data_IF_255448412631
#
_entry.id   IF_255448412631
#
_cell.length_a   1.000
_cell.length_b   1.000
_cell.length_c   1.000
_cell.angle_alpha   90.00
_cell.angle_beta   90.00
_cell.angle_gamma   90.00
#
_symmetry.space_group_name_H-M   'P 1'
#
loop_
_entity.id
_entity.type
_entity.pdbx_description
1 polymer ?
#
# COMPACT_ATOMS: atom_id res chain seq x y z
N UNK A 1 -4.56 -22.25 -14.69
CA UNK A 1 -4.29 -21.31 -14.78
C UNK A 1 -5.83 -20.53 -14.95
N UNK A 2 -6.32 -19.74 -13.70
CA UNK A 2 -7.39 -18.93 -14.23
C UNK A 2 -6.47 -17.71 -15.30
N UNK A 3 -8.17 -17.30 -16.50
CA UNK A 3 -7.38 -17.14 -17.68
C UNK A 3 -7.30 -15.24 -17.16
N UNK A 4 -5.98 -14.56 -17.48
CA UNK A 4 -5.84 -13.65 -16.98
C UNK A 4 -6.66 -12.64 -17.62
N UNK A 5 -7.44 -11.72 -16.89
CA UNK A 5 -8.27 -10.84 -16.76
C UNK A 5 -7.86 -9.67 -17.86
N UNK A 6 -9.01 -9.98 -18.88
CA UNK A 6 -8.53 -9.23 -20.24
C UNK A 6 -8.38 -7.50 -19.71
N UNK A 7 -7.36 -6.69 -20.07
CA UNK A 7 -7.03 -5.55 -19.74
C UNK A 7 -7.61 -4.64 -20.51
N UNK A 8 -8.66 -3.79 -19.85
CA UNK A 8 -9.19 -2.68 -20.53
C UNK A 8 -8.59 -1.99 -21.39
N UNK A 9 -8.67 -1.86 -23.02
CA UNK A 9 -8.45 -1.15 -24.12
C UNK A 9 -8.47 -0.33 -24.02
N UNK A 10 -7.17 0.74 -24.04
CA UNK A 10 -7.36 2.34 -24.19
C UNK A 10 -7.68 2.88 -25.28
N UNK A 11 -7.69 3.86 -25.73
CA UNK A 11 -7.85 4.45 -26.87
C UNK A 11 -6.35 5.07 -27.44
N UNK A 12 -6.04 4.67 -28.81
CA UNK A 12 -4.59 4.65 -29.09
C UNK A 12 -4.08 6.08 -28.82
N UNK A 13 -4.82 7.20 -28.66
CA UNK A 13 -4.50 8.34 -28.28
C UNK A 13 -3.90 8.56 -26.66
N UNK A 14 -5.00 7.83 -26.08
CA UNK A 14 -4.52 7.62 -24.22
C UNK A 14 -3.75 6.81 -23.88
N UNK A 15 -2.99 5.77 -24.76
CA UNK A 15 -1.89 4.67 -24.68
C UNK A 15 -0.75 5.84 -25.21
N UNK A 16 -0.69 6.61 -26.28
CA UNK A 16 0.34 7.91 -26.41
C UNK A 16 0.74 8.55 -24.88
N UNK A 17 -0.42 9.22 -24.56
CA UNK A 17 -0.55 10.22 -23.50
C UNK A 17 -0.40 9.22 -22.34
N UNK A 18 -0.55 8.12 -21.62
CA UNK A 18 0.18 7.14 -20.94
C UNK A 18 1.68 6.53 -20.98
N UNK A 19 1.99 6.25 -22.36
CA UNK A 19 3.66 6.38 -23.03
C UNK A 19 4.42 7.59 -22.55
N UNK A 20 3.89 8.89 -22.96
CA UNK A 20 4.32 10.48 -23.25
C UNK A 20 4.66 10.54 -21.74
N UNK A 21 4.25 10.60 -20.82
CA UNK A 21 3.92 10.29 -19.28
C UNK A 21 4.84 9.62 -18.72
N UNK A 22 5.04 8.77 -18.85
CA UNK A 22 5.22 7.67 -18.21
C UNK A 22 7.08 7.69 -18.66
N UNK A 23 7.73 7.89 -19.64
CA UNK A 23 8.78 7.94 -20.42
C UNK A 23 9.18 9.34 -19.67
N UNK A 24 8.26 10.59 -19.31
CA UNK A 24 8.86 11.96 -18.82
C UNK A 24 9.06 11.44 -17.22
N UNK A 25 8.33 10.43 -16.48
CA UNK A 25 8.61 10.48 -15.44
C UNK A 25 9.71 9.46 -14.75
N UNK A 26 9.82 8.48 -16.09
CA UNK A 26 10.94 7.89 -15.24
C UNK A 26 12.47 8.47 -16.20
N UNK A 27 12.52 9.56 -16.65
CA UNK A 27 13.81 9.93 -17.21
C UNK A 27 14.43 11.01 -16.13
N UNK A 28 12.60 11.29 -15.73
CA UNK A 28 13.38 12.77 -14.07
C UNK A 28 13.55 11.64 -13.20
N UNK A 29 13.86 11.06 -13.04
CA UNK A 29 13.15 9.90 -12.09
C UNK A 29 12.32 10.51 -10.76
N UNK A 30 11.24 10.46 -11.20
CA UNK A 30 10.00 11.31 -10.65
C UNK A 30 9.08 9.76 -10.45
N UNK A 31 9.19 9.15 -10.63
CA UNK A 31 8.47 7.64 -10.12
C UNK A 31 9.02 7.39 -8.90
N UNK A 32 7.44 7.03 -7.46
CA UNK A 32 7.32 6.64 -7.00
C UNK A 32 6.32 5.94 -6.15
N UNK A 33 6.32 5.37 -4.83
CA UNK A 33 5.12 5.24 -3.76
C UNK A 33 4.16 5.59 -3.92
N UNK A 34 3.55 6.95 -4.51
CA UNK A 34 2.11 7.71 -4.54
C UNK A 34 1.54 7.99 -6.02
N UNK A 35 2.56 7.55 -6.64
CA UNK A 35 2.27 7.66 -8.12
C UNK A 35 2.08 6.71 -8.95
N UNK A 36 3.08 5.09 -8.61
CA UNK A 36 3.41 4.08 -9.26
C UNK A 36 1.95 3.54 -9.39
N UNK A 37 1.04 2.96 -8.79
CA UNK A 37 0.03 2.28 -8.78
C UNK A 37 -0.73 2.83 -9.96
N UNK A 38 -0.80 4.61 -10.04
CA UNK A 38 -1.76 5.28 -11.04
C UNK A 38 -0.90 4.96 -12.55
N UNK A 39 -0.01 4.50 -12.70
CA UNK A 39 0.80 4.21 -13.70
C UNK A 39 0.60 2.95 -14.48
N UNK A 40 -0.25 2.85 -15.33
CA UNK A 40 -0.65 1.42 -16.04
C UNK A 40 0.18 1.22 -17.07
N UNK A 41 1.28 1.41 -17.27
CA UNK A 41 2.44 1.37 -18.51
C UNK A 41 2.25 0.13 -18.47
N UNK A 42 2.40 -0.85 -17.89
CA UNK A 42 3.11 -1.96 -17.60
C UNK A 42 1.67 -2.88 -18.47
N UNK A 43 0.68 -2.68 -17.93
CA UNK A 43 -0.92 -3.63 -18.64
C UNK A 43 -0.37 -2.97 -20.39
N UNK A 44 -0.25 -1.60 -20.32
CA UNK A 44 -0.44 -1.17 -21.93
C UNK A 44 0.87 -1.41 -23.18
N UNK A 45 1.65 -2.59 -22.60
CA UNK A 45 3.43 -2.39 -23.04
C UNK A 45 2.96 -3.30 -24.75
N UNK A 46 1.65 -4.16 -24.48
CA UNK A 46 1.84 -4.46 -25.80
C UNK A 46 0.97 -3.72 -27.11
N UNK A 47 0.37 -2.75 -26.36
CA UNK A 47 -0.11 -1.80 -27.30
C UNK A 47 0.79 -0.75 -27.56
N UNK A 48 1.67 -0.01 -26.48
CA UNK A 48 2.70 0.69 -27.08
C UNK A 48 3.59 0.52 -28.07
N UNK A 49 4.26 -1.30 -28.22
CA UNK A 49 4.93 -1.84 -28.70
C UNK A 49 4.54 -2.34 -30.16
N UNK A 50 3.42 -2.85 -29.90
CA UNK A 50 2.69 -2.92 -31.40
C UNK A 50 1.90 -1.76 -32.12
N UNK A 51 2.21 -1.16 -32.31
CA UNK A 51 1.46 0.35 -32.70
C UNK A 51 1.23 0.26 -34.01
N UNK A 52 -0.51 -0.18 -34.27
CA UNK A 52 -0.77 -0.36 -35.68
C UNK A 52 -0.56 0.85 -36.58
N UNK A 53 -0.08 1.98 -36.07
CA UNK A 53 0.42 2.71 -37.33
C UNK A 53 2.00 2.58 -37.71
N UNK A 54 2.18 2.15 -37.78
CA UNK A 54 3.59 1.79 -38.47
C UNK A 54 3.25 0.75 -39.63
N UNK A 55 3.57 1.37 -40.91
CA UNK A 55 2.90 0.65 -41.59
C UNK A 55 3.50 -0.73 -42.68
N UNK A 56 5.25 -0.76 -41.44
CA UNK A 56 5.89 -1.91 -42.60
C UNK A 56 5.65 -3.39 -41.27
N UNK A 57 4.73 -2.95 -39.92
CA UNK A 57 3.87 -4.09 -38.52
C UNK A 57 5.67 -4.17 -38.32
N UNK A 58 6.59 -3.29 -37.93
CA UNK A 58 8.06 -4.08 -37.73
C UNK A 58 8.16 -2.93 -36.15
N UNK A 59 8.53 -3.60 -35.16
CA UNK A 59 8.31 -3.18 -33.67
C UNK A 59 9.62 -2.34 -33.89
N UNK A 60 9.40 -0.43 -33.39
CA UNK A 60 9.95 0.00 -33.13
C UNK A 60 10.73 -0.29 -32.23
N UNK A 61 11.96 -0.33 -32.07
CA UNK A 61 13.00 -1.02 -30.99
C UNK A 61 13.29 0.13 -29.84
N UNK A 62 13.79 1.10 -30.62
CA UNK A 62 13.67 2.32 -29.48
C UNK A 62 12.76 2.96 -28.30
N UNK A 63 11.40 2.63 -29.11
CA UNK A 63 10.20 2.80 -28.55
C UNK A 63 10.15 1.44 -27.52
N UNK A 64 10.41 0.82 -27.65
CA UNK A 64 9.67 -0.79 -26.92
C UNK A 64 11.66 -0.57 -25.78
N UNK A 65 12.75 -0.66 -26.13
CA UNK A 65 13.78 -0.15 -25.11
C UNK A 65 13.26 0.81 -24.13
N UNK A 66 12.77 1.74 -24.46
CA UNK A 66 12.52 3.48 -23.48
C UNK A 66 11.29 2.84 -22.73
N UNK A 67 9.88 1.90 -23.16
CA UNK A 67 8.67 1.48 -23.02
C UNK A 67 9.34 -0.06 -21.62
N UNK A 68 10.26 -0.46 -22.04
CA UNK A 68 10.77 -1.81 -21.36
C UNK A 68 11.63 -0.71 -19.92
N UNK A 69 12.27 0.52 -20.11
CA UNK A 69 13.10 0.76 -19.11
C UNK A 69 12.23 1.44 -18.39
N UNK A 70 11.17 2.45 -18.68
CA UNK A 70 9.98 2.36 -17.71
C UNK A 70 9.44 1.70 -16.83
N UNK A 71 9.35 0.68 -17.67
CA UNK A 71 8.25 -0.28 -16.95
C UNK A 71 8.98 -1.34 -15.76
N UNK A 72 10.51 -1.20 -15.54
CA UNK A 72 11.01 -1.87 -15.05
C UNK A 72 11.07 -0.75 -13.55
N UNK A 73 11.47 0.59 -13.93
CA UNK A 73 11.81 1.46 -12.63
C UNK A 73 9.91 1.54 -12.01
N UNK A 74 8.70 1.54 -12.48
CA UNK A 74 7.92 1.22 -12.33
C UNK A 74 7.23 0.35 -11.20
N UNK A 75 7.66 -1.09 -11.83
CA UNK A 75 7.74 -2.22 -11.08
C UNK A 75 8.57 -2.37 -10.17
N UNK A 76 10.14 -2.19 -9.71
CA UNK A 76 10.49 -1.70 -9.07
C UNK A 76 9.93 -1.11 -7.78
N UNK A 77 10.07 0.52 -8.14
CA UNK A 77 8.81 1.14 -6.82
C UNK A 77 7.70 0.46 -6.31
N UNK A 78 6.77 -0.36 -7.16
CA UNK A 78 5.42 -0.89 -6.61
C UNK A 78 6.58 -1.88 -5.64
N UNK A 79 7.23 -2.52 -5.99
CA UNK A 79 7.88 -3.59 -4.61
C UNK A 79 8.50 -2.40 -3.65
N UNK A 80 8.53 -1.54 -3.50
CA UNK A 80 9.56 -1.14 -2.68
C UNK A 80 8.04 -0.38 -1.68
N UNK A 81 6.96 -0.08 -2.56
CA UNK A 81 6.34 0.50 -2.04
C UNK A 81 5.30 -0.71 -0.90
N UNK A 82 4.94 -2.20 -1.82
CA UNK A 82 4.55 -2.57 -1.25
C UNK A 82 4.65 -3.38 0.29
N UNK A 83 6.67 -3.46 0.14
CA UNK A 83 7.21 -3.75 1.17
C UNK A 83 7.00 -2.68 2.01
N UNK A 84 7.17 -1.54 1.95
CA UNK A 84 6.87 -0.33 3.22
C UNK A 84 5.84 -0.90 3.82
N UNK A 85 4.34 -1.08 2.63
CA UNK A 85 3.36 -0.97 3.61
C UNK A 85 3.60 -2.25 4.49
N UNK A 86 3.55 -3.20 3.34
CA UNK A 86 3.68 -4.21 4.73
C UNK A 86 4.28 -4.24 5.84
N UNK A 87 5.70 -3.56 6.06
CA UNK A 87 6.21 -3.85 6.90
C UNK A 87 5.43 -2.69 8.00
N UNK A 88 5.16 -1.69 7.63
CA UNK A 88 4.26 -0.79 8.58
C UNK A 88 3.18 -1.72 8.84
N UNK A 89 2.55 -2.59 8.24
CA UNK A 89 1.32 -2.95 8.95
C UNK A 89 1.66 -3.70 9.78
N UNK A 90 2.76 -4.71 9.73
CA UNK A 90 3.62 -5.33 10.96
C UNK A 90 4.08 -4.95 12.23
N UNK A 91 4.30 -3.74 11.90
CA UNK A 91 4.68 -2.91 13.34
C UNK A 91 3.62 -2.54 13.75
N UNK A 92 2.89 -1.88 13.03
CA UNK A 92 1.17 -1.63 13.23
C UNK A 92 0.19 -2.16 14.27
N UNK A 93 0.53 -3.85 14.11
CA UNK A 93 -0.47 -4.83 14.91
C UNK A 93 0.08 -4.80 16.04
N UNK A 94 1.43 -4.64 16.51
CA UNK A 94 2.31 -4.74 17.87
C UNK A 94 1.54 -3.77 18.56
N UNK A 95 1.42 -2.26 18.26
CA UNK A 95 1.25 -1.06 19.09
C UNK A 95 -0.46 -1.34 19.07
N UNK A 96 -1.17 -1.97 18.42
CA UNK A 96 -2.72 -2.24 18.43
C UNK A 96 -2.96 -3.01 19.99
N UNK A 97 -1.90 -3.95 20.17
CA UNK A 97 -1.68 -4.95 21.26
C UNK A 97 -1.47 -4.65 22.65
N UNK A 98 -0.58 -3.13 22.31
CA UNK A 98 -0.29 -2.87 23.42
C UNK A 98 -1.03 -1.69 24.55
N UNK A 99 -1.85 -1.20 23.46
CA UNK A 99 -2.51 0.12 23.50
C UNK A 99 -3.48 -0.37 24.58
N UNK A 100 -3.86 -1.56 25.37
CA UNK A 100 -5.01 -1.89 26.41
C UNK A 100 -4.06 -2.18 27.85
N UNK A 101 -2.63 -1.64 27.52
CA UNK A 101 -2.21 -1.53 28.89
C UNK A 101 -0.66 -0.74 29.09
N UNK A 102 -0.94 0.36 29.87
CA UNK A 102 0.03 1.37 30.50
C UNK A 102 -0.39 2.62 29.91
N UNK A 103 -0.34 3.39 30.52
CA UNK A 103 -0.23 4.68 30.37
C UNK A 103 1.51 4.71 31.36
N UNK A 104 2.40 4.91 30.54
CA UNK A 104 4.07 4.82 30.84
C UNK A 104 5.44 5.06 29.66
N UNK A 105 5.35 5.91 29.50
CA UNK A 105 6.72 6.32 29.02
C UNK A 105 7.44 6.22 27.78
N UNK A 106 7.50 7.48 27.55
CA UNK A 106 9.15 7.33 26.82
C UNK A 106 9.88 7.04 25.51
N UNK A 107 9.92 7.55 24.76
CA UNK A 107 10.73 7.74 23.81
C UNK A 107 11.10 6.40 22.46
N UNK A 108 10.95 6.84 21.24
CA UNK A 108 11.94 6.88 20.54
C UNK A 108 10.68 7.67 18.92
N UNK A 109 11.10 8.74 18.87
CA UNK A 109 11.69 9.59 17.83
C UNK A 109 12.32 9.27 17.02
N UNK A 110 12.30 8.63 15.83
CA UNK A 110 13.51 9.03 14.80
C UNK A 110 12.97 9.83 13.94
N UNK A 111 13.81 11.58 14.44
CA UNK A 111 13.29 12.67 13.11
C UNK A 111 14.35 12.28 11.98
N UNK A 112 14.18 13.32 11.02
CA UNK A 112 14.58 14.07 9.57
C UNK A 112 14.22 15.50 9.74
N UNK A 113 15.33 16.42 9.31
CA UNK A 113 14.76 17.42 10.08
C UNK A 113 14.01 19.25 9.14
N UNK A 114 13.50 19.66 9.17
CA UNK A 114 13.72 20.82 8.56
C UNK A 114 13.13 21.91 9.17
N UNK A 115 13.74 22.91 9.30
CA UNK A 115 13.39 24.52 9.64
C UNK A 115 11.91 24.98 10.64
N UNK A 116 12.41 25.72 11.72
CA UNK A 116 13.24 27.16 11.76
C UNK A 116 12.65 28.08 11.81
N UNK A 117 12.49 28.58 13.34
CA UNK A 117 12.05 29.94 13.99
C UNK A 117 10.89 30.28 15.17
N UNK A 118 11.96 30.55 16.05
CA UNK A 118 11.86 31.77 17.30
C UNK A 118 10.72 31.71 17.84
N UNK A 119 11.34 31.26 19.38
CA UNK A 119 10.24 31.77 20.58
C UNK A 119 9.93 33.31 21.16
N UNK A 120 9.40 34.26 22.67
CA UNK A 120 8.04 32.95 22.72
C UNK A 120 6.85 34.36 23.26
N UNK A 121 6.11 34.04 24.09
CA UNK A 121 5.26 34.81 24.86
C UNK A 121 3.89 34.80 24.57
N UNK A 122 2.82 34.48 25.25
CA UNK A 122 2.47 34.87 27.17
C UNK A 122 1.41 34.96 27.39
N UNK A 123 0.17 34.12 28.42
CA UNK A 123 -0.90 34.53 29.00
C UNK A 123 -2.12 33.88 28.60
N UNK A 124 -1.82 33.27 30.27
CA UNK A 124 -3.60 33.15 30.63
C UNK A 124 -4.71 32.74 30.11
N UNK A 125 -5.89 31.70 30.35
CA UNK A 125 -6.81 31.81 30.83
C UNK A 125 -7.48 30.28 30.52
N UNK A 126 -7.38 29.51 31.52
CA UNK A 126 -8.45 27.82 31.82
C UNK A 126 -9.53 28.36 31.62
N UNK A 127 -10.22 27.73 30.72
CA UNK A 127 -11.43 27.70 30.48
C UNK A 127 -11.90 26.07 30.27
N UNK A 128 -12.80 25.67 32.00
CA UNK A 128 -13.09 24.14 31.61
C UNK A 128 -13.91 23.89 30.56
N UNK A 129 -13.87 23.32 29.62
CA UNK A 129 -14.87 22.28 28.64
C UNK A 129 -15.76 21.59 29.39
N UNK A 130 -17.08 22.02 29.63
CA UNK A 130 -18.18 20.70 29.89
C UNK A 130 -17.61 19.49 29.19
N UNK A 131 -17.55 18.64 29.84
CA UNK A 131 -17.49 17.06 29.72
C UNK A 131 -19.08 16.82 28.94
N UNK A 132 -19.02 16.47 27.75
CA UNK A 132 -20.33 15.64 26.81
C UNK A 132 -20.15 14.32 27.83
N UNK A 133 -21.26 14.01 28.14
CA UNK A 133 -21.46 12.37 28.78
C UNK A 133 -21.32 11.18 27.56
N UNK A 134 -20.04 10.68 27.57
CA UNK A 134 -19.69 9.31 27.40
C UNK A 134 -20.80 7.96 27.20
N UNK A 135 -21.22 8.18 26.47
CA UNK A 135 -22.60 6.74 26.25
C UNK A 135 -21.44 5.47 25.87
N UNK A 136 -21.39 4.92 27.02
CA UNK A 136 -20.86 3.65 27.80
C UNK A 136 -21.17 2.82 26.39
N UNK A 137 -20.39 2.18 25.66
CA UNK A 137 -20.46 1.42 24.54
C UNK A 137 -19.44 -0.27 24.95
N UNK A 138 -18.76 0.07 25.72
CA UNK A 138 -18.30 -1.01 26.10
C UNK A 138 -18.94 -2.07 27.05
N UNK A 139 -19.08 -3.39 26.47
CA UNK A 139 -19.39 -4.79 27.12
C UNK A 139 -18.10 -5.19 28.13
N UNK A 140 -18.73 -5.99 28.95
CA UNK A 140 -18.09 -6.27 29.70
C UNK A 140 -16.63 -8.05 29.22
N UNK A 141 -15.68 -7.90 29.35
CA UNK A 141 -15.38 -9.17 28.53
C UNK A 141 -15.71 -10.35 28.42
N UNK A 142 -16.60 -11.08 29.60
CA UNK A 142 -17.40 -12.31 29.81
C UNK A 142 -18.39 -12.30 28.92
N UNK A 143 -18.58 -11.54 27.98
CA UNK A 143 -19.99 -11.49 26.92
C UNK A 143 -19.21 -12.20 25.79
N UNK A 144 -17.50 -11.95 25.58
CA UNK A 144 -16.86 -12.74 24.72
C UNK A 144 -15.88 -13.66 25.08
N UNK A 145 -15.91 -14.18 25.88
CA UNK A 145 -15.60 -15.60 26.35
C UNK A 145 -16.87 -16.66 26.33
N UNK A 146 -16.32 -17.88 25.09
CA UNK A 146 -16.90 -18.94 25.16
C UNK A 146 -16.25 -19.71 26.48
N UNK A 147 -17.36 -19.64 27.25
CA UNK A 147 -17.36 -20.70 28.08
C UNK A 147 -16.42 -22.11 28.58
N UNK A 148 -17.25 -22.67 27.61
CA UNK A 148 -16.46 -24.45 27.16
C UNK A 148 -16.09 -24.29 25.35
N UNK A 149 -15.35 -24.05 25.38
CA UNK A 149 -15.06 -25.36 24.22
C UNK A 149 -15.21 -26.55 24.28
N UNK A 150 -16.11 -26.57 23.14
CA UNK A 150 -16.72 -28.37 23.12
C UNK A 150 -15.64 -28.88 22.43
N UNK A 151 -14.73 -30.27 23.59
CA UNK A 151 -13.39 -30.83 23.48
C UNK A 151 -13.96 -32.07 22.32
N UNK A 152 -14.55 -31.73 21.36
CA UNK A 152 -14.69 -32.03 19.70
C UNK A 152 -13.84 -31.34 18.87
N UNK A 153 -12.72 -31.33 19.27
CA UNK A 153 -11.24 -30.57 18.39
C UNK A 153 -11.92 -31.95 17.41
N UNK A 154 -12.15 -30.99 16.27
CA UNK A 154 -12.71 -31.85 14.52
C UNK A 154 -10.83 -32.54 14.41
N UNK A 155 -10.87 -33.50 14.70
CA UNK A 155 -9.63 -34.42 14.47
C UNK A 155 -9.73 -34.35 12.85
N UNK A 156 -8.39 -34.10 12.19
CA UNK A 156 -8.76 -34.19 10.87
C UNK A 156 -9.00 -35.72 10.49
N UNK A 157 -9.83 -35.97 9.73
CA UNK A 157 -10.26 -37.27 9.16
C UNK A 157 -8.80 -38.28 8.40
N UNK A 158 -7.88 -36.86 7.82
CA UNK A 158 -6.61 -37.70 7.46
C UNK A 158 -5.63 -38.18 8.75
N UNK A 159 -6.08 -37.07 9.57
CA UNK A 159 -5.12 -37.55 10.47
C UNK A 159 -5.02 -38.78 11.63
N UNK A 160 -5.85 -39.54 11.57
CA UNK A 160 -6.28 -40.70 12.40
C UNK A 160 -5.86 -41.64 11.44
N UNK A 161 -5.64 -41.58 10.09
CA UNK A 161 -5.37 -42.90 8.96
C UNK A 161 -3.84 -42.56 9.00
N UNK A 162 -2.90 -41.26 9.32
CA UNK A 162 -1.12 -41.65 9.45
C UNK A 162 -1.07 -41.72 10.64
N UNK A 163 -1.59 -42.04 11.95
CA UNK A 163 -1.09 -41.68 13.34
C UNK A 163 -1.17 -43.49 13.68
N UNK A 164 -0.98 -44.51 12.88
CA UNK A 164 -0.84 -45.64 13.94
C UNK A 164 0.93 -46.54 13.31
#
# INVERSE_FOLDING_TARGET
APPAKPVKKLSAEAVLNLYTNCIKLASENKINAKNTWSLALIDHISDIVKNEKDEDNQTNFQKASCTLEAGVKIYASRVDSFHSETFKMLGGMNKVSVAGEDEGDGRQGMGDGAEGSELPEDGDAAKAKKRRATVNTLEMPEAHSLKQLDETLVVDPLFQKTSA
#
